data_IF_544534724278
#
_entry.id   IF_544534724278
#
_cell.length_a   1.000
_cell.length_b   1.000
_cell.length_c   1.000
_cell.angle_alpha   90.00
_cell.angle_beta   90.00
_cell.angle_gamma   90.00
#
_symmetry.space_group_name_H-M   'P 1'
#
loop_
_entity.id
_entity.type
_entity.pdbx_description
1 polymer ?
#
# COMPACT_ATOMS: atom_id res chain seq x y z
N UNK A 1 0.49 -7.12 -5.46
CA UNK A 1 2.09 -6.27 -4.83
C UNK A 1 2.61 -5.45 -5.84
N UNK A 2 3.40 -6.27 -6.61
CA UNK A 2 4.66 -6.34 -7.49
C UNK A 2 4.74 -5.11 -8.42
N UNK A 3 3.43 -5.34 -8.95
CA UNK A 3 3.37 -4.29 -9.80
C UNK A 3 3.37 -2.28 -9.17
N UNK A 4 2.37 -2.33 -7.94
CA UNK A 4 2.54 -1.11 -7.14
C UNK A 4 3.73 -1.06 -6.86
N UNK A 5 4.36 -1.56 -6.32
CA UNK A 5 5.39 -1.55 -5.41
C UNK A 5 6.51 -0.68 -6.83
N UNK A 6 6.61 -1.94 -7.70
CA UNK A 6 7.15 -1.43 -9.55
C UNK A 6 7.26 0.49 -9.60
N UNK A 7 5.88 0.94 -9.25
CA UNK A 7 5.48 2.10 -9.76
C UNK A 7 5.86 3.09 -8.65
N UNK A 8 5.64 2.84 -7.61
CA UNK A 8 6.42 3.39 -6.68
C UNK A 8 8.25 3.24 -6.59
N UNK A 9 8.73 2.61 -6.65
CA UNK A 9 9.97 3.18 -6.84
C UNK A 9 10.70 3.26 -8.46
N UNK A 10 9.70 3.33 -9.24
CA UNK A 10 10.03 4.41 -10.44
C UNK A 10 9.75 5.70 -10.52
N UNK A 11 8.65 6.13 -9.82
CA UNK A 11 8.31 7.47 -9.13
C UNK A 11 8.82 8.78 -8.08
N UNK A 12 9.49 7.62 -7.29
CA UNK A 12 9.42 8.69 -5.97
C UNK A 12 11.08 7.92 -6.07
N UNK A 13 12.23 8.45 -5.45
CA UNK A 13 13.41 8.07 -5.17
C UNK A 13 13.30 8.26 -4.07
N UNK A 14 12.41 9.36 -3.17
CA UNK A 14 12.52 9.53 -1.76
C UNK A 14 11.51 7.97 -0.85
N UNK A 15 11.05 7.87 -2.07
CA UNK A 15 9.74 6.33 -1.34
C UNK A 15 10.57 5.18 -1.19
N UNK A 16 12.18 5.24 -1.81
CA UNK A 16 12.84 3.71 -1.55
C UNK A 16 12.58 3.59 -0.49
N UNK A 17 12.97 4.66 0.94
CA UNK A 17 13.29 3.93 1.79
C UNK A 17 11.69 3.84 2.73
N UNK A 18 11.11 4.57 2.36
CA UNK A 18 9.22 4.40 2.64
C UNK A 18 8.51 3.19 2.23
N UNK A 19 9.31 2.63 0.90
CA UNK A 19 9.09 1.17 0.65
C UNK A 19 9.78 0.22 1.48
N UNK A 20 10.81 0.33 1.78
CA UNK A 20 11.83 -0.49 2.21
C UNK A 20 11.44 -0.84 4.33
N UNK A 21 11.29 0.52 4.96
CA UNK A 21 10.59 0.85 5.85
C UNK A 21 9.12 0.19 6.17
N UNK A 22 7.81 0.94 5.29
CA UNK A 22 6.46 0.46 5.41
C UNK A 22 5.99 -0.60 4.29
N UNK A 23 6.23 -0.17 2.95
CA UNK A 23 5.25 -0.69 2.06
C UNK A 23 5.25 -2.12 1.42
N UNK A 24 6.81 -2.35 1.81
CA UNK A 24 7.46 -3.80 1.75
C UNK A 24 6.87 -4.66 2.48
N UNK A 25 6.23 -4.34 3.81
CA UNK A 25 5.94 -5.31 4.95
C UNK A 25 4.33 -5.29 5.28
N UNK A 26 3.78 -4.54 3.77
CA UNK A 26 2.19 -5.12 3.90
C UNK A 26 1.68 -6.23 3.11
N UNK A 27 0.46 -7.17 3.84
CA UNK A 27 0.28 -8.58 3.58
C UNK A 27 -1.39 -7.63 2.40
N UNK A 28 -1.07 -8.33 1.59
CA UNK A 28 -2.31 -9.27 1.05
C UNK A 28 -3.33 -9.64 1.61
N UNK A 29 -4.50 -8.84 2.32
CA UNK A 29 -5.38 -9.97 2.71
C UNK A 29 -6.42 -10.55 1.85
N UNK A 30 -6.88 -9.57 0.84
CA UNK A 30 -7.70 -10.11 -0.18
C UNK A 30 -7.92 -9.14 -1.26
N UNK A 31 -8.15 -9.60 -2.30
CA UNK A 31 -8.44 -9.04 -3.86
C UNK A 31 -10.21 -9.20 -4.59
N UNK A 32 -10.41 -8.05 -3.96
CA UNK A 32 -11.68 -8.44 -5.01
C UNK A 32 -11.57 -7.87 -6.36
N UNK A 33 -11.67 -8.44 -7.40
CA UNK A 33 -11.63 -8.37 -8.53
C UNK A 33 -12.77 -8.04 -9.17
N UNK A 34 -13.59 -8.37 -9.13
CA UNK A 34 -15.12 -7.44 -9.67
C UNK A 34 -14.97 -5.39 -9.40
N UNK A 35 -14.82 -5.41 -7.83
CA UNK A 35 -14.85 -4.11 -7.36
C UNK A 35 -13.20 -3.44 -7.94
N UNK A 36 -12.83 -4.14 -8.28
CA UNK A 36 -11.06 -3.49 -8.18
C UNK A 36 -10.42 -3.13 -7.25
N UNK A 37 -10.44 -3.90 -5.75
CA UNK A 37 -10.41 -3.28 -4.75
C UNK A 37 -9.49 -4.06 -3.71
N UNK A 38 -8.35 -3.77 -3.46
CA UNK A 38 -7.02 -4.66 -2.38
C UNK A 38 -7.52 -4.29 -1.22
N UNK A 39 -7.55 -5.45 -0.31
CA UNK A 39 -7.51 -5.11 0.66
C UNK A 39 -6.46 -5.22 1.03
N UNK A 40 -5.52 -4.80 2.25
CA UNK A 40 -3.66 -4.96 2.67
C UNK A 40 -3.62 -4.52 4.33
N UNK A 41 -2.82 -4.63 5.14
CA UNK A 41 -2.67 -4.95 6.21
C UNK A 41 -1.01 -4.80 6.78
N UNK A 42 -1.02 -4.33 7.53
CA UNK A 42 0.47 -3.76 8.28
C UNK A 42 0.89 -4.87 9.38
N UNK A 43 1.92 -5.07 9.58
CA UNK A 43 2.42 -5.85 10.68
C UNK A 43 1.89 -5.68 12.08
N UNK A 44 1.76 -4.65 12.01
CA UNK A 44 1.71 -3.40 13.50
C UNK A 44 0.77 -2.66 13.52
N UNK A 45 -0.14 -2.48 14.36
CA UNK A 45 -1.33 -1.36 14.40
C UNK A 45 -0.42 0.41 14.42
N UNK A 46 1.06 0.14 14.89
CA UNK A 46 1.27 1.72 14.67
C UNK A 46 1.79 1.68 13.59
N UNK A 47 2.37 0.49 12.30
CA UNK A 47 2.60 0.81 11.37
C UNK A 47 1.47 1.05 10.14
N UNK A 48 -0.07 0.36 10.82
CA UNK A 48 -1.45 0.79 10.16
C UNK A 48 -1.71 2.06 10.13
N UNK A 49 -1.44 2.84 11.67
CA UNK A 49 -1.93 4.09 12.15
C UNK A 49 -0.78 5.29 10.80
N UNK A 50 0.76 5.01 10.70
CA UNK A 50 1.63 5.56 10.56
C UNK A 50 1.73 6.08 8.98
N UNK A 51 1.45 4.36 8.26
CA UNK A 51 1.13 4.83 6.78
C UNK A 51 -0.03 5.16 6.67
N UNK A 52 -1.13 5.02 7.72
CA UNK A 52 -2.28 5.85 7.61
C UNK A 52 -2.31 7.05 7.18
N UNK A 53 -1.34 7.55 8.30
CA UNK A 53 -1.27 9.32 8.31
C UNK A 53 -0.19 9.95 7.37
N UNK A 54 0.44 9.38 7.22
CA UNK A 54 1.73 9.83 6.37
C UNK A 54 1.62 9.51 4.85
N UNK A 55 1.56 8.47 4.80
CA UNK A 55 1.83 7.95 3.62
C UNK A 55 0.59 6.97 2.05
N UNK A 56 -0.75 7.57 2.89
CA UNK A 56 -2.07 7.01 2.34
C UNK A 56 -2.11 7.29 0.86
N UNK A 57 -1.80 8.71 0.28
CA UNK A 57 -1.75 9.25 -0.37
C UNK A 57 -0.63 8.44 -1.92
N UNK A 58 0.19 8.07 -1.95
CA UNK A 58 1.17 7.51 -2.31
C UNK A 58 0.76 6.04 -2.77
N UNK A 59 0.15 5.53 -1.93
CA UNK A 59 -0.68 4.13 -1.96
C UNK A 59 -1.70 4.33 -2.76
N UNK A 60 -2.56 5.12 -2.75
CA UNK A 60 -3.72 5.43 -3.40
C UNK A 60 -3.25 6.24 -5.25
N UNK A 61 -2.45 6.65 -5.52
CA UNK A 61 -1.64 7.02 -6.80
C UNK A 61 -0.98 5.24 -7.24
N UNK A 62 -0.21 4.62 -6.47
CA UNK A 62 -0.08 3.81 -7.15
C UNK A 62 -0.98 2.74 -7.25
N UNK A 63 -1.78 2.21 -6.57
CA UNK A 63 -2.84 1.66 -6.73
C UNK A 63 -3.88 1.94 -8.19
N UNK A 64 -4.54 3.64 -7.98
CA UNK A 64 -5.06 3.93 -8.86
C UNK A 64 -4.42 3.43 -10.60
N UNK A 65 -2.80 3.51 -10.42
CA UNK A 65 -2.03 3.68 -11.60
C UNK A 65 -2.14 2.26 -11.93
N UNK A 66 -2.96 1.32 -11.28
CA UNK A 66 -2.88 0.09 -11.89
C UNK A 66 -4.63 -0.53 -12.03
N UNK A 67 -5.04 0.48 -11.90
CA UNK A 67 -6.50 0.31 -11.93
C UNK A 67 -7.43 -0.32 -11.21
N UNK A 68 -6.66 -0.10 -9.81
CA UNK A 68 -7.24 -0.87 -8.38
C UNK A 68 -7.62 0.22 -7.35
N UNK A 69 -8.50 0.31 -6.44
CA UNK A 69 -8.33 0.92 -5.05
C UNK A 69 -7.62 0.28 -4.30
N UNK A 70 -7.57 0.52 -2.81
CA UNK A 70 -7.39 -0.38 -1.76
C UNK A 70 -7.84 -0.03 -0.52
N UNK A 71 -7.55 -0.53 0.55
CA UNK A 71 -8.41 -0.40 1.95
C UNK A 71 -7.32 -0.81 2.61
N UNK A 72 -7.00 -0.13 3.57
CA UNK A 72 -5.86 -0.49 4.75
C UNK A 72 -6.52 -1.16 6.16
N UNK A 73 -6.88 -2.39 6.03
CA UNK A 73 -7.42 -2.97 7.37
C UNK A 73 -6.88 -3.11 8.55
N UNK A 74 -7.67 -2.77 9.72
CA UNK A 74 -7.27 -2.27 10.80
C UNK A 74 -6.55 -3.40 11.03
N UNK A 75 -5.46 -3.42 12.06
CA UNK A 75 -4.97 -4.47 12.94
C UNK A 75 -5.51 -5.17 14.03
N UNK A 76 -6.33 -6.07 14.10
CA UNK A 76 -7.41 -6.69 15.05
C UNK A 76 -6.26 -7.46 15.68
#
# INVERSE_FOLDING_TARGET
MFKVRKYILQHYEYEQVIDKIWFSKLEIINEDNVNKKIFIKALTSFANSYIKSNFKHILELAFEAQGFSFELVQYK
#
